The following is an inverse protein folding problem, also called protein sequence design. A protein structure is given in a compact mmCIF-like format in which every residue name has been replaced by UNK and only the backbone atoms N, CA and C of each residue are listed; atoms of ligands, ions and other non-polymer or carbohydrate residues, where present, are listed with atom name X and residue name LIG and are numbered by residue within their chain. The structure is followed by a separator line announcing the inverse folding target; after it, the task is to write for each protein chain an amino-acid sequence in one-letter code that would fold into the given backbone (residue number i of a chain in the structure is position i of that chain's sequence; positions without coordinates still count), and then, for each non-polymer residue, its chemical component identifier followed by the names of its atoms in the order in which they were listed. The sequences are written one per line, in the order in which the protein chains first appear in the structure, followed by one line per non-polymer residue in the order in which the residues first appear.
data_IF_347739695704
#
_entry.id   IF_347739695704
#
_cell.length_a   1.000
_cell.length_b   1.000
_cell.length_c   1.000
_cell.angle_alpha   90.00
_cell.angle_beta   90.00
_cell.angle_gamma   90.00
#
_symmetry.space_group_name_H-M   'P 1'
#
loop_
_entity.id
_entity.type
_entity.pdbx_description
1 polymer ?
#
# COMPACT_ATOMS: atom_id res chain seq x y z
N UNK A 1 -5.45 -28.90 -5.68
CA UNK A 1 -5.99 -28.19 -5.49
C UNK A 1 -5.73 -27.27 -7.12
N UNK A 2 -6.26 -27.08 -7.89
CA UNK A 2 -5.75 -25.91 -9.55
C UNK A 2 -6.18 -24.83 -9.31
N UNK A 3 -5.25 -24.26 -9.60
CA UNK A 3 -5.13 -22.99 -9.80
C UNK A 3 -6.51 -22.39 -10.43
N UNK A 4 -7.30 -23.27 -10.95
CA UNK A 4 -8.16 -22.13 -12.17
C UNK A 4 -9.25 -22.09 -10.43
N UNK A 5 -9.10 -22.43 -9.44
CA UNK A 5 -10.00 -22.50 -9.01
C UNK A 5 -9.77 -21.13 -7.80
N UNK A 6 -8.74 -20.33 -7.81
CA UNK A 6 -7.74 -19.49 -6.90
C UNK A 6 -7.59 -18.23 -8.06
N UNK A 7 -7.42 -18.28 -9.49
CA UNK A 7 -6.95 -17.29 -10.15
C UNK A 7 -7.95 -15.81 -10.37
N UNK A 8 -8.88 -16.29 -9.65
CA UNK A 8 -9.85 -14.69 -9.31
C UNK A 8 -9.44 -13.62 -7.77
N UNK A 9 -8.68 -15.22 -7.34
CA UNK A 9 -9.04 -14.46 -6.16
C UNK A 9 -7.45 -14.18 -5.20
N UNK A 10 -6.31 -14.22 -6.42
CA UNK A 10 -5.04 -13.91 -6.04
C UNK A 10 -4.85 -12.41 -5.84
N UNK A 11 -4.22 -11.87 -4.82
CA UNK A 11 -3.85 -10.32 -4.60
C UNK A 11 -2.56 -10.58 -4.07
N UNK A 12 -2.17 -9.53 -4.26
CA UNK A 12 -0.86 -8.80 -3.45
C UNK A 12 -1.41 -8.17 -2.12
N UNK A 13 0.24 -8.03 -1.71
CA UNK A 13 0.55 -7.29 -0.48
C UNK A 13 1.96 -6.61 -0.86
N UNK A 14 2.42 -5.52 -0.33
CA UNK A 14 3.64 -5.16 -0.11
C UNK A 14 4.45 -5.20 1.63
N UNK A 15 5.84 -5.63 1.18
CA UNK A 15 6.26 -6.13 2.56
C UNK A 15 7.39 -5.41 2.44
N UNK A 16 8.81 -5.20 3.57
CA UNK A 16 9.54 -4.61 3.47
C UNK A 16 10.89 -5.60 2.72
N UNK A 17 11.56 -5.35 2.20
CA UNK A 17 12.18 -6.44 1.47
C UNK A 17 13.70 -6.95 2.22
N UNK A 18 14.09 -6.29 3.23
CA UNK A 18 15.18 -6.41 3.86
C UNK A 18 15.00 -7.13 4.81
N UNK A 19 14.02 -6.67 5.68
CA UNK A 19 13.31 -7.08 7.26
C UNK A 19 12.67 -8.53 6.69
N UNK A 20 12.68 -8.91 5.62
CA UNK A 20 12.01 -10.40 5.20
C UNK A 20 12.59 -11.19 4.44
N UNK A 21 14.12 -11.24 4.47
CA UNK A 21 14.70 -12.20 3.61
C UNK A 21 14.42 -13.58 4.00
N UNK A 22 14.18 -13.88 5.19
CA UNK A 22 13.97 -15.20 5.49
C UNK A 22 12.09 -15.66 5.06
N UNK A 23 11.24 -14.79 4.58
CA UNK A 23 10.02 -15.41 4.18
C UNK A 23 10.33 -15.15 2.50
N UNK A 24 10.96 -14.44 1.97
CA UNK A 24 10.60 -14.13 1.02
C UNK A 24 11.82 -15.44 0.37
N UNK A 25 12.86 -16.23 1.07
CA UNK A 25 13.22 -17.20 0.20
C UNK A 25 12.30 -18.40 0.29
N UNK A 26 10.74 -18.31 0.76
CA UNK A 26 10.09 -18.99 0.91
C UNK A 26 8.72 -19.31 0.04
N UNK A 27 8.62 -17.56 -0.53
CA UNK A 27 7.07 -17.17 -1.46
C UNK A 27 7.58 -16.94 -2.52
N UNK A 28 6.81 -17.10 -3.66
CA UNK A 28 7.07 -16.12 -5.23
C UNK A 28 6.93 -14.64 -4.63
N UNK A 29 7.83 -13.90 -4.96
CA UNK A 29 7.62 -12.66 -4.92
C UNK A 29 8.62 -11.54 -6.40
N UNK A 30 8.31 -10.03 -6.01
CA UNK A 30 8.84 -9.50 -7.19
C UNK A 30 9.02 -8.57 -7.04
N UNK A 31 10.57 -7.94 -7.14
CA UNK A 31 10.81 -6.62 -6.19
C UNK A 31 10.22 -5.45 -7.31
N UNK A 32 9.67 -4.48 -6.00
CA UNK A 32 9.35 -2.95 -6.25
C UNK A 32 10.45 -2.28 -5.13
N UNK A 33 11.27 -1.50 -6.30
CA UNK A 33 12.30 -0.72 -5.15
C UNK A 33 13.08 -1.34 -4.11
N UNK A 34 13.13 -0.58 -2.55
CA UNK A 34 13.31 -1.85 -1.41
C UNK A 34 12.61 -2.25 -0.90
N UNK A 35 11.14 -2.67 -1.95
CA UNK A 35 10.36 -3.60 -1.13
C UNK A 35 9.78 -4.75 -2.42
N UNK A 36 9.66 -5.68 -1.81
CA UNK A 36 9.04 -6.69 -2.34
C UNK A 36 7.34 -7.54 -2.74
N UNK A 37 6.70 -7.08 -3.32
CA UNK A 37 5.60 -7.40 -3.58
C UNK A 37 5.11 -8.96 -3.61
N UNK A 38 4.24 -9.47 -2.54
CA UNK A 38 4.15 -10.92 -2.22
C UNK A 38 2.23 -11.24 -2.34
N UNK A 39 2.14 -12.39 -2.27
CA UNK A 39 0.71 -12.98 -3.06
C UNK A 39 0.03 -13.91 -1.88
N UNK A 40 -0.93 -13.61 -2.07
CA UNK A 40 -2.30 -14.21 -1.37
C UNK A 40 -3.20 -14.40 -2.27
N UNK A 41 -3.87 -15.69 -1.31
CA UNK A 41 -5.29 -16.36 -2.52
C UNK A 41 -6.03 -15.38 -0.72
N UNK A 42 -7.49 -14.70 -1.42
CA UNK A 42 -8.10 -14.03 -0.79
C UNK A 42 -9.33 -14.38 -0.93
N UNK A 43 -10.16 -14.88 0.41
CA UNK A 43 -11.64 -15.37 0.15
C UNK A 43 -12.72 -14.43 0.74
N UNK A 44 -13.40 -14.31 -0.17
CA UNK A 44 -14.70 -12.92 -0.15
C UNK A 44 -15.75 -13.54 0.71
N UNK A 45 -15.70 -15.03 0.69
CA UNK A 45 -17.00 -15.56 1.05
C UNK A 45 -16.70 -16.43 2.94
N UNK A 46 -15.59 -16.06 3.07
CA UNK A 46 -14.81 -16.72 4.33
C UNK A 46 -14.67 -15.41 5.21
N UNK A 47 -15.48 -15.52 6.00
CA UNK A 47 -15.23 -14.32 7.27
C UNK A 47 -14.67 -15.18 8.59
N UNK A 48 -13.71 -14.20 9.56
CA UNK A 48 -12.69 -14.13 10.36
C UNK A 48 -12.71 -13.20 11.03
N UNK A 49 -12.69 -13.30 12.42
CA UNK A 49 -13.09 -11.73 13.22
C UNK A 49 -12.18 -10.31 12.55
N UNK A 50 -11.29 -10.51 11.73
CA UNK A 50 -10.77 -8.93 11.67
C UNK A 50 -10.77 -9.15 10.26
N UNK A 51 -12.23 -9.50 9.70
CA UNK A 51 -12.68 -9.56 7.96
C UNK A 51 -12.42 -11.04 7.64
N UNK A 52 -11.73 -11.23 6.17
CA UNK A 52 -11.72 -12.31 5.39
C UNK A 52 -10.65 -12.99 5.55
N UNK A 53 -10.87 -14.30 4.93
CA UNK A 53 -10.14 -15.19 5.08
C UNK A 53 -8.86 -15.10 4.39
N UNK A 54 -7.60 -14.96 4.50
CA UNK A 54 -6.77 -14.93 3.46
C UNK A 54 -5.60 -16.36 3.52
N UNK A 55 -4.68 -16.82 2.44
CA UNK A 55 -3.72 -17.25 2.58
C UNK A 55 -2.89 -17.29 1.74
N UNK A 56 -1.64 -16.86 2.49
CA UNK A 56 -0.23 -16.72 1.75
C UNK A 56 0.37 -18.14 0.95
N UNK A 57 0.57 -17.17 -0.39
CA UNK A 57 1.06 -17.97 -1.79
C UNK A 57 2.62 -18.61 -1.53
N UNK A 58 2.81 -19.72 -1.04
CA UNK A 58 3.86 -19.96 -0.91
C UNK A 58 4.99 -21.09 -2.25
N UNK A 59 6.17 -20.79 -2.25
CA UNK A 59 6.65 -22.08 -3.34
C UNK A 59 6.17 -23.09 -3.45
N UNK A 60 5.78 -23.50 -2.41
CA UNK A 60 5.09 -25.12 -2.95
C UNK A 60 3.92 -24.99 -3.71
N UNK A 61 2.97 -24.05 -3.02
CA UNK A 61 1.39 -24.22 -3.51
C UNK A 61 1.86 -23.21 -5.15
N UNK A 62 3.15 -22.61 -5.73
CA UNK A 62 2.98 -22.23 -7.03
C UNK A 62 3.54 -23.22 -7.59
N UNK A 63 4.38 -24.04 -7.09
CA UNK A 63 4.53 -24.90 -8.00
C UNK A 63 3.91 -26.30 -7.96
N UNK A 64 2.99 -26.60 -6.86
CA UNK A 64 2.25 -27.68 -7.50
C UNK A 64 0.97 -26.76 -8.21
N UNK A 65 0.90 -25.39 -8.36
CA UNK A 65 -0.09 -24.80 -9.25
C UNK A 65 0.69 -25.02 -10.81
N UNK A 66 1.73 -24.95 -11.05
CA UNK A 66 2.38 -25.44 -12.29
C UNK A 66 2.58 -23.97 -13.15
N UNK A 67 2.88 -22.80 -12.21
CA UNK A 67 2.77 -21.50 -12.77
C UNK A 67 4.00 -20.71 -12.39
N UNK A 68 4.41 -19.70 -12.27
CA UNK A 68 5.48 -18.66 -12.20
C UNK A 68 4.93 -17.62 -11.39
N UNK A 69 5.89 -16.88 -10.85
CA UNK A 69 5.53 -15.23 -10.27
C UNK A 69 4.98 -14.25 -11.29
N UNK A 70 5.40 -14.41 -12.57
CA UNK A 70 4.51 -13.60 -13.34
C UNK A 70 3.24 -13.61 -13.84
N UNK A 71 2.55 -15.12 -13.84
CA UNK A 71 1.49 -15.42 -13.69
C UNK A 71 0.49 -14.93 -12.72
N UNK A 72 1.14 -14.93 -11.30
CA UNK A 72 0.24 -14.73 -10.23
C UNK A 72 0.61 -12.81 -10.11
N UNK A 73 1.82 -12.46 -10.74
CA UNK A 73 1.22 -11.00 -10.60
C UNK A 73 0.62 -10.31 -11.55
N UNK A 74 0.43 -10.66 -12.74
CA UNK A 74 -0.76 -10.92 -13.77
C UNK A 74 -2.17 -10.67 -12.85
N UNK A 75 -2.48 -11.66 -12.62
CA UNK A 75 -3.39 -12.21 -11.90
C UNK A 75 -3.99 -10.85 -10.68
N UNK A 76 -2.29 -10.86 -9.50
CA UNK A 76 -2.60 -9.66 -8.79
C UNK A 76 -3.38 -8.73 -8.98
N UNK A 77 -2.57 -8.06 -10.14
CA UNK A 77 -3.12 -6.84 -10.75
C UNK A 77 -4.38 -6.29 -11.21
N UNK A 78 -4.95 -7.36 -11.56
CA UNK A 78 -6.44 -7.46 -12.03
C UNK A 78 -7.19 -7.51 -10.80
N UNK A 79 -7.13 -8.77 -9.93
CA UNK A 79 -7.84 -8.55 -8.68
C UNK A 79 -7.52 -8.19 -7.81
N UNK A 80 -6.60 -7.25 -7.26
CA UNK A 80 -6.19 -6.98 -5.95
C UNK A 80 -7.40 -5.53 -5.82
N UNK A 81 -7.44 -4.65 -7.31
CA UNK A 81 -8.16 -3.82 -7.00
C UNK A 81 -9.69 -3.87 -7.23
N UNK A 82 -9.87 -4.85 -8.17
CA UNK A 82 -11.46 -5.27 -7.93
C UNK A 82 -11.39 -6.12 -6.50
N UNK A 83 -11.08 -6.58 -6.26
CA UNK A 83 -11.58 -7.59 -4.75
C UNK A 83 -11.34 -6.55 -3.72
N UNK A 84 -9.96 -5.56 -3.22
CA UNK A 84 -10.39 -4.82 -2.17
C UNK A 84 -10.66 -3.44 -2.41
N UNK A 85 -10.38 -3.08 -3.23
CA UNK A 85 -10.74 -1.73 -4.12
C UNK A 85 -9.88 -0.38 -3.16
N UNK A 86 -10.30 0.60 -3.86
CA UNK A 86 -9.18 1.84 -3.46
C UNK A 86 -10.27 2.75 -2.15
N UNK A 87 -9.34 3.74 -1.39
CA UNK A 87 -9.72 4.33 -0.79
C UNK A 87 -8.61 5.63 -0.52
N UNK A 88 -8.78 7.50 -0.74
CA UNK A 88 -8.20 8.15 -0.83
C UNK A 88 -8.99 8.94 -0.24
N UNK A 89 -8.56 9.58 1.17
CA UNK A 89 -9.00 10.61 2.14
C UNK A 89 -7.69 11.55 2.60
N UNK A 90 -8.54 12.77 3.17
CA UNK A 90 -7.47 13.62 3.99
C UNK A 90 -7.41 12.60 5.68
N UNK A 91 -6.29 13.18 5.71
CA UNK A 91 -5.61 12.43 7.20
C UNK A 91 -6.62 13.19 8.26
N UNK A 92 -7.45 13.53 8.63
CA UNK A 92 -8.60 13.67 9.50
C UNK A 92 -9.39 13.19 9.52
N UNK A 93 -9.64 13.01 8.10
CA UNK A 93 -11.03 12.01 7.74
C UNK A 93 -10.73 10.61 7.90
N UNK A 94 -9.91 10.31 7.59
CA UNK A 94 -9.19 8.76 8.04
C UNK A 94 -9.25 7.87 9.55
N UNK A 95 -8.50 9.31 10.57
CA UNK A 95 -7.99 9.24 11.63
C UNK A 95 -9.78 9.15 12.28
N UNK A 96 -10.41 9.82 11.78
CA UNK A 96 -12.29 10.39 12.67
C UNK A 96 -12.87 8.79 12.37
N UNK A 97 -12.71 8.39 11.04
CA UNK A 97 -12.92 6.85 10.79
C UNK A 97 -12.58 5.92 11.78
N UNK A 98 -11.25 5.82 11.78
CA UNK A 98 -10.66 4.68 12.87
C UNK A 98 -10.90 5.03 14.24
N UNK A 99 -11.65 5.78 14.71
CA UNK A 99 -12.33 6.06 16.14
C UNK A 99 -13.48 6.03 16.03
N UNK A 100 -14.39 5.41 14.82
CA UNK A 100 -15.61 5.46 15.26
C UNK A 100 -16.45 6.60 15.53
N UNK A 101 -16.29 8.09 15.21
CA UNK A 101 -16.65 8.95 16.01
C UNK A 101 -17.50 9.99 14.57
N UNK A 102 -18.90 10.30 14.54
CA UNK A 102 -19.53 10.55 13.71
C UNK A 102 -19.41 11.90 14.14
N UNK A 103 -19.52 12.10 14.84
CA UNK A 103 -19.13 13.84 15.82
C UNK A 103 -18.48 14.49 14.99
N UNK A 104 -16.96 13.37 14.79
CA UNK A 104 -15.24 14.29 14.44
C UNK A 104 -15.78 13.97 13.21
N UNK A 105 -16.51 14.00 12.08
CA UNK A 105 -16.19 13.25 11.06
C UNK A 105 -16.54 14.77 9.78
N UNK A 106 -17.27 15.67 10.51
CA UNK A 106 -17.80 17.01 9.94
C UNK A 106 -16.97 18.10 9.76
N UNK A 107 -16.02 18.15 10.99
CA UNK A 107 -14.74 19.04 11.79
C UNK A 107 -13.79 18.21 10.89
N UNK A 108 -13.57 16.92 10.72
CA UNK A 108 -12.35 16.43 10.05
C UNK A 108 -12.31 16.51 9.01
N UNK A 109 -13.72 16.62 8.11
CA UNK A 109 -13.67 17.41 6.66
C UNK A 109 -13.40 18.93 6.32
N UNK A 110 -13.70 19.59 7.23
CA UNK A 110 -13.01 20.67 6.82
C UNK A 110 -11.76 21.09 7.65
N UNK A 111 -11.01 20.01 8.75
CA UNK A 111 -9.50 20.15 8.84
C UNK A 111 -8.87 20.11 7.65
N UNK A 112 -9.20 18.96 6.94
CA UNK A 112 -8.37 18.50 5.62
C UNK A 112 -8.94 19.33 4.28
N UNK A 113 -9.40 20.10 4.40
CA UNK A 113 -9.40 21.59 3.29
C UNK A 113 -8.34 22.27 3.65
N UNK A 114 -7.48 22.24 4.44
CA UNK A 114 -6.40 22.93 4.73
C UNK A 114 -4.87 22.20 5.02
N UNK A 115 -5.16 20.68 5.01
CA UNK A 115 -4.17 20.14 5.04
C UNK A 115 -3.74 18.89 3.94
N UNK A 116 -3.02 19.45 3.44
CA UNK A 116 -2.51 18.45 2.20
C UNK A 116 -2.36 17.03 2.33
N UNK A 117 -2.81 16.34 3.48
CA UNK A 117 -2.08 14.82 3.37
C UNK A 117 -2.97 14.25 3.07
N UNK A 118 -3.28 13.09 2.37
CA UNK A 118 -4.04 12.24 1.73
C UNK A 118 -3.71 10.68 2.12
N UNK A 119 -4.44 9.91 3.18
CA UNK A 119 -4.10 8.48 3.12
C UNK A 119 -4.63 7.77 1.69
N UNK A 120 -4.01 6.93 1.68
CA UNK A 120 -4.19 5.66 0.48
C UNK A 120 -4.01 4.46 0.76
N UNK A 121 -5.31 3.81 0.72
CA UNK A 121 -5.42 2.09 1.56
C UNK A 121 -6.69 1.64 0.67
N UNK A 122 -6.53 0.61 0.90
CA UNK A 122 -7.55 0.02 0.03
C UNK A 122 -9.47 0.03 1.29
N UNK A 123 -9.95 -0.81 0.72
CA UNK A 123 -11.39 -1.03 1.35
C UNK A 123 -11.78 -1.25 3.01
N UNK A 124 -10.37 -2.00 3.02
CA UNK A 124 -10.48 -2.86 4.39
C UNK A 124 -9.52 -2.26 5.45
N UNK A 125 -8.57 -1.88 4.70
CA UNK A 125 -7.35 -0.50 5.40
C UNK A 125 -6.32 -2.15 6.11
N UNK A 126 -6.19 -3.21 4.92
CA UNK A 126 -5.52 -4.46 5.34
C UNK A 126 -4.26 -4.24 4.07
N UNK A 127 -3.42 -5.00 4.21
CA UNK A 127 -2.28 -4.75 3.32
C UNK A 127 -2.52 -3.50 2.01
N UNK A 128 -3.31 -2.54 2.45
CA UNK A 128 -3.29 -1.33 1.33
C UNK A 128 -2.53 -0.53 0.80
N UNK A 129 -0.81 -0.68 1.28
CA UNK A 129 0.29 0.11 0.98
C UNK A 129 0.74 -0.54 -0.36
N UNK A 130 -0.07 -1.25 -1.34
CA UNK A 130 -0.31 -1.81 -2.60
C UNK A 130 -0.99 -1.80 -3.59
N UNK A 131 -1.94 -0.46 -3.04
CA UNK A 131 -2.76 0.71 -3.86
C UNK A 131 -1.90 1.37 -4.91
N UNK A 132 -0.64 1.67 -4.53
CA UNK A 132 0.64 2.07 -5.40
C UNK A 132 0.81 1.68 -6.55
N UNK A 133 0.66 0.12 -6.29
CA UNK A 133 0.96 -0.35 -7.67
C UNK A 133 -0.35 -0.28 -9.07
N UNK A 134 -1.92 0.18 -8.25
CA UNK A 134 -2.93 0.06 -8.68
C UNK A 134 -2.72 0.88 -10.17
N UNK A 135 -2.98 0.78 -11.24
CA UNK A 135 -2.59 1.15 -12.87
C UNK A 135 -3.71 2.58 -12.43
N UNK A 136 -2.69 3.35 -12.87
CA UNK A 136 -3.15 5.08 -13.02
C UNK A 136 -3.40 5.84 -12.17
N UNK A 137 -3.59 4.86 -11.07
CA UNK A 137 -3.75 5.59 -9.54
C UNK A 137 -2.94 6.76 -9.22
N UNK A 138 -1.88 6.56 -9.30
CA UNK A 138 -0.74 7.81 -9.03
C UNK A 138 -0.91 8.90 -9.86
N UNK A 139 -1.39 8.61 -11.23
CA UNK A 139 -1.36 9.28 -12.44
C UNK A 139 -2.62 10.14 -12.38
N UNK A 140 -3.47 9.60 -12.33
CA UNK A 140 -4.75 10.46 -12.00
C UNK A 140 -4.74 11.53 -10.62
N UNK A 141 -4.01 11.02 -9.48
CA UNK A 141 -3.79 11.89 -8.61
C UNK A 141 -2.92 12.71 -7.99
N UNK A 142 -2.10 12.62 -9.02
CA UNK A 142 -0.60 13.56 -9.34
C UNK A 142 -1.81 14.95 -10.30
N UNK A 143 -2.28 14.16 -11.50
CA UNK A 143 -2.83 15.21 -12.84
C UNK A 143 -3.91 16.01 -12.14
N UNK A 144 -4.89 15.45 -10.96
CA UNK A 144 -5.66 16.52 -9.98
C UNK A 144 -5.20 17.48 -9.15
N UNK A 145 -3.63 17.06 -8.47
CA UNK A 145 -2.81 18.03 -7.78
C UNK A 145 -2.14 18.79 -8.47
N UNK A 146 -2.20 18.77 -10.12
CA UNK A 146 -1.23 19.11 -10.88
C UNK A 146 0.31 19.56 -10.63
N UNK A 147 1.00 18.43 -9.80
CA UNK A 147 2.28 18.27 -9.12
C UNK A 147 2.69 16.87 -9.16
N UNK A 148 3.75 16.81 -9.02
CA UNK A 148 4.48 15.74 -8.26
C UNK A 148 3.69 15.16 -7.25
N UNK A 149 4.24 13.83 -6.11
CA UNK A 149 4.20 13.37 -5.30
C UNK A 149 4.88 13.02 -4.47
N UNK A 150 4.95 13.26 -3.29
CA UNK A 150 5.58 12.34 -2.11
C UNK A 150 4.38 11.29 -1.91
N UNK A 151 5.46 10.05 -1.70
CA UNK A 151 4.39 8.82 -0.96
C UNK A 151 5.40 8.59 0.30
N UNK A 152 4.56 8.73 1.56
CA UNK A 152 5.67 8.28 2.76
C UNK A 152 4.53 6.21 2.57
N UNK A 153 5.75 5.73 3.18
CA UNK A 153 4.81 4.34 3.32
C UNK A 153 4.93 4.66 4.97
N UNK A 154 3.58 4.40 5.16
CA UNK A 154 2.96 4.49 6.85
C UNK A 154 3.00 3.20 7.36
N UNK A 155 2.72 2.28 6.97
CA UNK A 155 2.72 0.42 7.73
C UNK A 155 2.77 0.14 5.62
N UNK A 156 2.59 -1.60 5.80
CA UNK A 156 1.82 -1.91 4.36
C UNK A 156 0.41 -2.05 4.56
N UNK A 157 0.37 -1.38 5.39
CA UNK A 157 -1.72 -1.25 5.16
C UNK A 157 -2.17 0.10 4.64
N UNK A 158 -1.13 1.18 5.01
CA UNK A 158 -1.61 2.53 4.21
C UNK A 158 -0.36 3.58 3.71
N UNK A 159 -0.39 4.22 3.18
CA UNK A 159 0.35 5.19 2.77
C UNK A 159 -0.45 6.53 2.92
N UNK A 160 0.73 7.57 2.97
CA UNK A 160 0.47 8.91 2.79
C UNK A 160 1.03 10.04 1.36
N UNK A 161 0.18 10.51 0.84
CA UNK A 161 0.28 11.02 -0.77
C UNK A 161 0.28 12.67 -0.46
N UNK A 162 1.53 13.33 -0.68
CA UNK A 162 1.55 14.80 -0.50
C UNK A 162 1.88 15.27 -2.00
N UNK A 163 1.21 16.53 -2.60
CA UNK A 163 1.76 16.95 -3.88
C UNK A 163 3.20 17.49 -3.43
N UNK A 164 4.24 17.56 -4.00
CA UNK A 164 4.99 17.99 -3.65
C UNK A 164 5.44 19.81 -3.79
N UNK A 165 4.19 20.17 -4.31
CA UNK A 165 4.33 21.49 -4.40
C UNK A 165 3.51 22.29 -3.05
N UNK A 166 3.09 21.50 -2.47
CA UNK A 166 2.61 21.48 -1.14
C UNK A 166 3.63 21.08 0.00
N UNK A 167 4.65 21.22 -0.09
CA UNK A 167 6.21 21.22 0.66
C UNK A 167 6.80 22.06 0.15
N UNK A 168 7.04 22.98 -0.48
CA UNK A 168 7.50 24.08 -0.37
C UNK A 168 8.39 24.84 0.79
N UNK A 169 9.52 24.36 0.46
CA UNK A 169 9.98 24.58 2.43
C UNK A 169 10.37 23.53 3.04
N UNK A 170 10.12 22.26 3.05
CA UNK A 170 9.75 21.31 4.21
C UNK A 170 11.46 20.55 3.98
N UNK A 171 12.00 20.53 4.81
CA UNK A 171 13.60 19.81 4.87
C UNK A 171 12.98 18.01 4.45
N UNK A 172 13.82 17.90 3.36
CA UNK A 172 13.12 16.38 2.89
C UNK A 172 14.07 15.47 4.02
N UNK A 173 15.45 15.90 4.65
CA UNK A 173 15.96 15.31 5.73
C UNK A 173 15.28 14.78 7.28
N UNK A 174 14.94 15.97 7.54
CA UNK A 174 14.25 16.14 8.79
C UNK A 174 12.69 14.93 8.45
N UNK A 175 11.71 15.00 7.40
CA UNK A 175 11.11 14.23 6.94
C UNK A 175 11.29 12.67 6.89
N UNK A 176 12.42 12.29 6.24
CA UNK A 176 12.96 11.47 6.20
C UNK A 176 13.40 10.51 7.22
N UNK A 177 14.06 11.17 8.70
CA UNK A 177 14.05 10.92 9.64
C UNK A 177 12.80 10.64 10.54
N UNK A 178 11.84 11.65 10.38
CA UNK A 178 10.58 11.60 10.89
C UNK A 178 10.16 9.92 10.83
N UNK A 179 9.51 10.00 9.27
CA UNK A 179 9.80 7.95 9.47
C UNK A 179 10.23 7.26 9.74
N UNK A 180 11.89 7.36 9.94
CA UNK A 180 12.57 6.22 10.59
C UNK A 180 12.20 6.23 11.40
N UNK A 181 12.16 7.39 12.51
CA UNK A 181 11.79 7.89 14.15
C UNK A 181 10.62 7.39 14.32
N UNK A 182 9.26 6.74 13.50
CA UNK A 182 8.06 6.58 13.40
C UNK A 182 7.91 5.03 13.08
N UNK A 183 8.80 4.34 12.39
CA UNK A 183 8.89 2.91 12.03
C UNK A 183 9.73 2.25 13.14
N UNK A 184 10.73 3.38 13.56
CA UNK A 184 10.96 2.47 14.89
C UNK A 184 10.69 2.26 16.62
N UNK A 185 9.83 3.30 17.10
CA UNK A 185 8.97 3.75 17.76
C UNK A 185 7.93 3.46 18.03
N UNK A 186 6.84 3.50 17.26
CA UNK A 186 5.70 3.48 16.62
C UNK A 186 5.01 2.20 16.32
N UNK A 187 5.64 1.54 15.47
CA UNK A 187 5.11 0.11 14.73
C UNK A 187 5.55 -1.13 14.93
N UNK A 188 5.12 -1.97 15.14
CA UNK A 188 5.36 -3.50 14.74
C UNK A 188 6.29 -3.71 13.93
N UNK A 189 7.29 -4.66 14.11
CA UNK A 189 8.10 -4.95 13.25
C UNK A 189 7.74 -5.56 11.97
N UNK A 190 6.70 -6.12 12.06
CA UNK A 190 6.10 -6.87 10.77
C UNK A 190 5.34 -5.96 9.78
N UNK A 191 5.10 -4.76 10.43
CA UNK A 191 3.84 -3.43 9.91
C UNK A 191 4.78 -2.70 9.08
N UNK A 192 5.99 -2.64 9.74
CA UNK A 192 6.93 -1.65 8.54
C UNK A 192 7.44 -1.73 7.64
N UNK A 193 6.89 -0.98 6.65
CA UNK A 193 6.78 -1.00 4.77
C UNK A 193 8.54 -0.93 4.42
N UNK A 194 9.10 0.33 5.25
CA UNK A 194 10.09 0.95 4.40
C UNK A 194 10.61 1.99 5.01
N UNK A 195 11.81 2.38 5.46
CA UNK A 195 12.37 3.58 6.15
C UNK A 195 12.73 4.68 4.86
N UNK A 196 12.57 4.23 3.49
CA UNK A 196 12.42 5.28 2.18
C UNK A 196 11.22 6.45 2.28
N UNK A 197 11.71 7.72 1.76
CA UNK A 197 10.93 8.49 1.55
C UNK A 197 10.79 8.29 -0.59
N UNK A 198 9.34 8.27 -0.79
CA UNK A 198 9.59 8.17 -2.45
C UNK A 198 8.80 9.12 -3.27
N UNK A 199 8.98 9.09 -4.65
CA UNK A 199 8.57 10.62 -5.56
C UNK A 199 8.44 9.93 -6.47
N UNK A 200 6.61 10.01 -6.69
CA UNK A 200 5.97 10.09 -8.15
C UNK A 200 6.18 10.90 -8.92
N UNK A 201 7.33 10.56 -10.02
CA UNK A 201 6.95 11.67 -11.42
C UNK A 201 6.02 11.86 -12.29
N UNK A 202 5.14 13.16 -11.71
CA UNK A 202 4.41 12.93 -12.92
C UNK A 202 4.35 12.87 -14.82
N UNK A 203 5.25 13.45 -15.20
CA UNK A 203 5.84 13.67 -16.45
C UNK A 203 6.73 12.56 -16.86
N UNK A 204 7.31 11.69 -15.92
CA UNK A 204 7.58 10.07 -15.90
C UNK A 204 7.13 9.29 -15.86
N UNK A 205 5.96 9.57 -15.23
CA UNK A 205 5.28 7.82 -14.88
C UNK A 205 5.80 7.02 -14.10
N UNK A 206 6.77 7.89 -13.03
CA UNK A 206 7.09 6.49 -12.36
C UNK A 206 7.15 7.24 -10.93
N UNK A 207 7.58 5.86 -10.67
CA UNK A 207 8.32 5.96 -8.90
C UNK A 207 9.39 6.19 -8.69
N UNK A 208 10.16 6.89 -7.45
CA UNK A 208 11.70 6.35 -6.88
C UNK A 208 11.67 7.30 -5.97
N UNK A 209 12.95 6.30 -5.29
CA UNK A 209 13.62 6.92 -4.06
C UNK A 209 14.06 8.78 -4.45
N UNK A 210 13.54 8.80 -2.78
CA UNK A 210 13.87 10.55 -2.35
C UNK A 210 15.64 10.77 -2.42
N UNK A 211 16.68 11.20 -2.79
CA UNK A 211 17.74 11.04 -2.68
C UNK A 211 17.82 11.65 -1.23
#
# INVERSE_FOLDING_TARGET
MTFEKFNKSIVFSLINKEKHQELLSNVPHKDYLDMAVIFYAYFTEVKIDDGNASMLVDNQLMEKWEIDVDTLMEHALENTPRLLGLKIRGIFSTIASYMDDEALTEIAEQEDKYTPLYVATNNIATYGAGVVLYKDMLKAFAARKKSDLYIIPCSIHELILVASSECEGMDVQELKKLIVDVNQFDLPSDEVLSDSLYIYKRDEDSVSLVA
#
